data_IF_014560138813
#
_entry.id   IF_014560138813
#
_cell.length_a   1.000
_cell.length_b   1.000
_cell.length_c   1.000
_cell.angle_alpha   90.00
_cell.angle_beta   90.00
_cell.angle_gamma   90.00
#
_symmetry.space_group_name_H-M   'P 1'
#
loop_
_entity.id
_entity.type
_entity.pdbx_description
1 polymer ?
#
# COMPACT_ATOMS: atom_id res chain seq x y z
N UNK A 1 0.33 -21.82 -6.90
CA UNK A 1 -0.15 -20.44 -7.03
C UNK A 1 1.31 -19.90 -8.04
N UNK A 2 0.18 -18.73 -9.07
CA UNK A 2 1.37 -17.72 -9.65
C UNK A 2 1.55 -16.94 -9.25
N UNK A 3 3.19 -16.54 -9.51
CA UNK A 3 4.19 -14.80 -8.78
C UNK A 3 2.84 -14.12 -9.13
N UNK A 4 2.48 -13.26 -8.14
CA UNK A 4 1.96 -12.13 -8.70
C UNK A 4 2.63 -10.58 -9.33
N UNK A 5 2.05 -10.42 -10.28
CA UNK A 5 2.89 -9.14 -11.65
C UNK A 5 2.88 -8.11 -10.13
N UNK A 6 4.21 -7.44 -10.15
CA UNK A 6 4.33 -6.10 -9.56
C UNK A 6 3.66 -5.08 -9.52
N UNK A 7 2.98 -4.42 -10.11
CA UNK A 7 1.76 -3.93 -10.28
C UNK A 7 0.71 -4.26 -8.81
N UNK A 8 0.34 -5.58 -8.97
CA UNK A 8 -0.60 -6.12 -8.08
C UNK A 8 -0.19 -6.17 -6.62
N UNK A 9 1.26 -6.87 -7.03
CA UNK A 9 2.08 -6.69 -5.02
C UNK A 9 2.09 -5.41 -4.58
N UNK A 10 2.61 -4.20 -5.38
CA UNK A 10 2.60 -3.16 -4.90
C UNK A 10 1.12 -2.66 -4.62
N UNK A 11 0.17 -2.98 -5.15
CA UNK A 11 -1.46 -2.51 -4.54
C UNK A 11 -1.90 -3.01 -3.46
N UNK A 12 -1.76 -4.74 -3.63
CA UNK A 12 -1.84 -5.35 -1.96
C UNK A 12 -1.00 -4.99 -0.80
N UNK A 13 0.07 -4.44 -0.84
CA UNK A 13 0.81 -3.78 0.04
C UNK A 13 0.04 -1.89 0.31
N UNK A 14 -0.33 -1.33 -0.71
CA UNK A 14 -1.03 -0.15 -0.23
C UNK A 14 -2.64 -0.69 0.76
N UNK A 15 -3.11 -1.41 0.13
CA UNK A 15 -4.21 -2.18 0.93
C UNK A 15 -4.04 -2.73 2.16
N UNK A 16 -2.88 -3.13 2.45
CA UNK A 16 -2.33 -3.56 4.02
C UNK A 16 -2.27 -2.53 4.54
N UNK A 17 -1.22 -1.85 4.22
CA UNK A 17 -0.64 0.01 5.17
C UNK A 17 -2.04 0.22 4.93
N UNK A 18 -3.58 0.74 4.35
CA UNK A 18 -4.19 1.32 4.33
C UNK A 18 -5.66 0.98 5.92
N UNK A 19 -5.08 -0.61 6.26
CA UNK A 19 -5.82 -1.06 7.08
C UNK A 19 -5.23 -0.36 8.62
N UNK A 20 -3.87 0.44 8.32
CA UNK A 20 -3.72 1.08 10.02
C UNK A 20 -4.02 2.08 10.10
N UNK A 21 -5.01 2.84 9.04
CA UNK A 21 -5.38 3.92 8.90
C UNK A 21 -7.03 4.02 10.24
N UNK A 22 -6.49 4.96 11.20
CA UNK A 22 -7.88 5.36 12.01
C UNK A 22 -8.85 5.45 11.45
N UNK A 23 -9.03 5.72 10.49
CA UNK A 23 -10.56 6.31 9.52
C UNK A 23 -11.36 5.42 9.12
N UNK A 24 -12.33 5.72 9.69
CA UNK A 24 -13.65 4.70 9.56
C UNK A 24 -13.98 4.79 8.59
N UNK A 25 -14.41 5.65 7.48
CA UNK A 25 -15.17 6.23 6.32
C UNK A 25 -14.29 5.98 5.13
N UNK A 26 -13.07 6.30 4.93
CA UNK A 26 -11.97 6.22 4.35
C UNK A 26 -10.47 5.93 3.80
N UNK A 27 -10.17 4.40 4.69
CA UNK A 27 -9.01 3.98 4.98
C UNK A 27 -7.78 4.33 3.77
N UNK A 28 -7.12 4.52 3.50
CA UNK A 28 -6.82 5.26 2.30
C UNK A 28 -4.91 4.71 2.73
N UNK A 29 -4.18 3.86 1.53
CA UNK A 29 -2.65 3.65 1.98
C UNK A 29 -1.82 3.93 0.86
N UNK A 30 -0.70 4.45 0.84
CA UNK A 30 -0.25 4.69 -0.19
C UNK A 30 1.42 3.97 -0.40
N UNK A 31 2.04 3.64 -1.38
CA UNK A 31 3.06 3.39 -1.79
C UNK A 31 4.29 3.64 -2.63
N UNK A 32 5.27 4.52 -2.51
CA UNK A 32 5.88 5.19 -3.24
C UNK A 32 7.21 3.72 -3.75
N UNK A 33 7.27 4.01 -5.06
CA UNK A 33 8.05 2.39 -5.66
C UNK A 33 9.43 3.50 -6.58
N UNK A 34 10.00 2.77 -6.40
CA UNK A 34 11.13 3.23 -7.21
C UNK A 34 12.15 2.25 -7.71
N UNK A 35 12.14 1.35 -9.15
CA UNK A 35 13.10 0.45 -9.75
C UNK A 35 12.59 -1.08 -8.93
N UNK A 36 11.11 -0.99 -9.08
CA UNK A 36 10.62 -2.11 -8.12
C UNK A 36 10.99 -2.42 -6.68
N UNK A 37 11.59 -1.47 -6.12
CA UNK A 37 11.86 -0.91 -4.49
C UNK A 37 11.28 -0.56 -3.61
N UNK A 38 10.66 -0.35 -2.61
CA UNK A 38 9.47 0.64 -1.82
C UNK A 38 10.37 1.60 -1.26
N UNK A 39 10.04 2.73 -1.91
CA UNK A 39 10.67 3.75 -0.85
C UNK A 39 9.90 4.47 0.54
N UNK A 40 8.81 4.61 0.33
CA UNK A 40 8.08 4.53 1.62
C UNK A 40 6.71 4.27 1.42
N UNK A 41 6.43 4.20 2.71
CA UNK A 41 4.83 3.99 2.86
C UNK A 41 4.08 4.85 3.71
N UNK A 42 2.89 4.62 3.74
CA UNK A 42 2.08 5.37 4.22
C UNK A 42 0.39 5.62 4.28
N UNK A 43 -0.33 5.70 5.46
CA UNK A 43 -1.71 5.98 5.13
C UNK A 43 -2.00 7.20 6.16
N UNK A 44 -3.18 7.70 5.74
CA UNK A 44 -3.80 8.38 6.35
C UNK A 44 -4.76 8.77 7.71
N UNK A 45 -4.25 9.55 8.70
CA UNK A 45 -4.70 9.59 9.99
C UNK A 45 -2.93 10.07 10.73
N UNK A 46 -3.56 10.79 12.43
CA UNK A 46 -2.61 11.24 12.67
C UNK A 46 -1.67 10.04 12.86
#
# INVERSE_FOLDING_TARGET
MKRPDWHEYFMLIAKIVALRSGCNSRPTGAVIVKNKRILATGYNGP
#
